data_IF_466203663137
#
_entry.id   IF_466203663137
#
_cell.length_a   1.000
_cell.length_b   1.000
_cell.length_c   1.000
_cell.angle_alpha   90.00
_cell.angle_beta   90.00
_cell.angle_gamma   90.00
#
_symmetry.space_group_name_H-M   'P 1'
#
loop_
_entity.id
_entity.type
_entity.pdbx_description
1 polymer ?
#
# COMPACT_ATOMS: atom_id res chain seq x y z
N UNK A 1 13.34 16.34 -31.78
CA UNK A 1 14.36 14.96 -31.58
C UNK A 1 14.21 14.86 -30.60
N UNK A 2 14.72 16.02 -29.40
CA UNK A 2 14.39 15.93 -27.92
C UNK A 2 13.18 15.17 -27.35
N UNK A 3 11.92 14.83 -27.80
CA UNK A 3 10.85 14.66 -27.41
C UNK A 3 10.93 13.03 -27.44
N UNK A 4 11.73 12.72 -28.51
CA UNK A 4 12.09 10.85 -28.55
C UNK A 4 12.93 10.79 -27.17
N UNK A 5 14.35 10.94 -27.01
CA UNK A 5 14.74 10.53 -26.22
C UNK A 5 14.07 10.87 -24.47
N UNK A 6 13.24 11.81 -24.34
CA UNK A 6 12.12 11.80 -23.79
C UNK A 6 11.41 10.69 -23.21
N UNK A 7 11.05 9.96 -24.28
CA UNK A 7 9.66 8.67 -24.16
C UNK A 7 10.88 7.23 -23.93
N UNK A 8 11.96 7.64 -24.68
CA UNK A 8 12.98 6.20 -24.86
C UNK A 8 13.72 5.98 -23.82
N UNK A 9 14.06 7.19 -22.80
CA UNK A 9 14.78 6.96 -22.01
C UNK A 9 14.25 6.17 -20.86
N UNK A 10 12.98 6.84 -20.28
CA UNK A 10 11.98 6.39 -18.94
C UNK A 10 11.30 4.58 -19.32
N UNK A 11 11.29 5.00 -21.20
CA UNK A 11 10.55 3.30 -21.00
C UNK A 11 11.56 2.31 -21.35
N UNK A 12 12.73 2.74 -21.81
CA UNK A 12 13.91 1.52 -21.45
C UNK A 12 14.12 1.13 -19.87
N UNK A 13 13.85 1.86 -18.97
CA UNK A 13 14.10 2.04 -17.34
C UNK A 13 12.74 1.18 -17.19
N UNK A 14 11.94 1.59 -17.56
CA UNK A 14 10.36 0.71 -17.15
C UNK A 14 10.60 -0.90 -17.42
N UNK A 15 11.10 -0.84 -18.69
CA UNK A 15 11.45 -2.42 -19.02
C UNK A 15 12.24 -3.19 -18.67
N UNK A 16 13.22 -2.55 -17.97
CA UNK A 16 14.49 -2.96 -17.09
C UNK A 16 13.81 -3.64 -16.50
N UNK A 17 13.25 -2.34 -15.22
CA UNK A 17 13.00 -2.78 -14.07
C UNK A 17 11.47 -3.79 -14.06
N UNK A 18 10.45 -4.13 -15.12
CA UNK A 18 9.43 -4.50 -14.74
C UNK A 18 9.38 -6.01 -15.63
N UNK A 19 9.93 -5.95 -17.01
CA UNK A 19 9.98 -7.06 -17.86
C UNK A 19 11.32 -8.20 -17.45
N UNK A 20 12.43 -7.76 -17.28
CA UNK A 20 13.63 -8.75 -16.84
C UNK A 20 13.78 -9.20 -15.77
N UNK A 21 14.08 -10.20 -15.73
CA UNK A 21 14.39 -11.01 -14.40
C UNK A 21 15.55 -11.38 -14.39
N UNK A 22 15.66 -10.73 -12.60
CA UNK A 22 17.45 -10.37 -12.21
C UNK A 22 17.64 -11.70 -11.45
N UNK A 23 18.08 -12.48 -11.14
CA UNK A 23 18.38 -13.38 -10.00
C UNK A 23 19.42 -12.47 -8.79
N UNK A 24 18.32 -12.11 -7.93
CA UNK A 24 19.00 -11.53 -6.79
C UNK A 24 18.67 -12.60 -5.31
N UNK A 25 19.91 -12.89 -4.58
CA UNK A 25 19.97 -13.62 -3.44
C UNK A 25 19.44 -15.24 -3.73
N UNK A 26 19.74 -15.63 -4.82
CA UNK A 26 19.28 -17.21 -5.18
C UNK A 26 17.57 -17.13 -5.45
N UNK A 27 16.88 -16.17 -5.79
CA UNK A 27 15.49 -16.21 -6.38
C UNK A 27 15.69 -15.35 -7.43
N UNK A 28 14.56 -15.19 -7.98
CA UNK A 28 14.42 -15.07 -9.80
C UNK A 28 13.36 -13.81 -9.05
N UNK A 29 13.95 -12.69 -9.78
CA UNK A 29 12.68 -11.44 -8.95
C UNK A 29 13.13 -10.05 -10.42
N UNK A 30 12.17 -9.25 -10.60
CA UNK A 30 12.13 -8.37 -11.18
C UNK A 30 13.27 -6.96 -10.63
N UNK A 31 13.89 -6.33 -11.33
CA UNK A 31 13.97 -4.93 -10.78
C UNK A 31 13.72 -4.26 -9.68
N UNK A 32 12.09 -3.92 -10.13
CA UNK A 32 10.88 -3.35 -9.03
C UNK A 32 11.21 -3.88 -7.54
N UNK A 33 11.06 -5.62 -8.07
CA UNK A 33 10.89 -6.69 -6.85
C UNK A 33 11.99 -6.40 -5.97
N UNK A 34 13.70 -6.06 -6.40
CA UNK A 34 14.81 -5.94 -5.50
C UNK A 34 14.10 -4.79 -4.70
N UNK A 35 13.83 -3.46 -5.40
CA UNK A 35 14.13 -2.64 -4.40
C UNK A 35 12.65 -2.80 -3.55
N UNK A 36 11.44 -3.16 -3.61
CA UNK A 36 10.54 -3.57 -2.57
C UNK A 36 10.98 -4.59 -1.52
N UNK A 37 11.45 -5.66 -2.20
CA UNK A 37 12.42 -6.63 -0.68
C UNK A 37 13.25 -5.80 -0.19
N UNK A 38 14.27 -5.64 -0.52
CA UNK A 38 15.21 -4.67 0.58
C UNK A 38 14.44 -3.40 0.81
N UNK A 39 13.53 -2.45 0.56
CA UNK A 39 12.69 -1.69 1.14
C UNK A 39 11.78 -2.22 2.38
N UNK A 40 11.31 -3.10 2.27
CA UNK A 40 10.73 -3.92 3.54
C UNK A 40 11.85 -4.85 4.40
N UNK A 41 12.83 -4.92 3.98
CA UNK A 41 13.77 -5.73 5.08
C UNK A 41 14.45 -4.32 5.82
N UNK A 42 14.27 -3.28 5.37
CA UNK A 42 14.85 -2.51 6.13
C UNK A 42 13.51 -1.72 7.03
N UNK A 43 12.64 -2.10 6.63
CA UNK A 43 11.44 -1.48 7.43
C UNK A 43 10.35 -2.59 8.00
N UNK A 44 10.62 -3.55 8.26
CA UNK A 44 9.84 -4.98 8.84
C UNK A 44 9.21 -4.37 10.07
N UNK A 45 10.09 -4.30 10.82
CA UNK A 45 9.98 -4.22 12.25
C UNK A 45 9.28 -2.87 12.88
N UNK A 46 9.09 -1.80 12.04
CA UNK A 46 7.96 -0.95 12.22
C UNK A 46 6.69 -0.95 11.16
N UNK A 47 7.04 -1.51 10.20
CA UNK A 47 6.37 -1.17 8.87
C UNK A 47 4.64 -1.89 9.67
N UNK A 48 4.40 -2.82 10.10
CA UNK A 48 2.76 -3.60 10.43
C UNK A 48 1.99 -1.96 11.40
N UNK A 49 2.80 -1.22 11.97
CA UNK A 49 2.49 -0.53 12.98
C UNK A 49 2.12 0.55 12.40
N UNK A 50 2.80 1.12 11.13
CA UNK A 50 3.07 2.30 10.58
C UNK A 50 1.36 1.85 9.67
N UNK A 51 1.32 0.64 9.27
CA UNK A 51 0.44 0.39 8.65
C UNK A 51 -1.06 0.42 8.93
N UNK A 52 -1.17 0.12 10.61
CA UNK A 52 -2.24 0.37 11.31
C UNK A 52 -2.66 1.72 11.29
N UNK A 53 -1.56 2.37 11.47
CA UNK A 53 -1.54 3.97 11.58
C UNK A 53 -2.23 4.69 10.01
N UNK A 54 -1.82 4.19 9.23
CA UNK A 54 -2.70 4.04 7.87
C UNK A 54 -3.89 4.37 7.38
N UNK A 55 -4.38 3.13 7.81
CA UNK A 55 -5.94 2.59 7.84
C UNK A 55 -6.53 3.43 8.64
N UNK A 56 -6.20 3.55 9.99
CA UNK A 56 -6.64 4.24 10.66
C UNK A 56 -7.09 5.63 10.37
N UNK A 57 -6.07 6.23 10.08
CA UNK A 57 -6.01 8.02 9.21
C UNK A 57 -6.87 7.81 8.51
N UNK A 58 -6.57 6.80 7.43
CA UNK A 58 -8.13 6.70 6.40
C UNK A 58 -9.48 6.44 6.65
N UNK A 59 -9.78 5.83 7.70
CA UNK A 59 -10.77 5.97 8.02
C UNK A 59 -11.65 7.26 9.00
N UNK A 60 -10.73 8.05 9.22
CA UNK A 60 -10.83 8.83 10.43
C UNK A 60 -10.93 10.20 9.12
N UNK A 61 -10.08 10.13 8.00
CA UNK A 61 -10.70 10.95 7.09
C UNK A 61 -11.67 10.91 6.26
N UNK A 62 -12.37 9.77 6.22
CA UNK A 62 -13.57 8.81 5.23
C UNK A 62 -14.70 9.45 6.02
N UNK A 63 -14.70 9.58 7.39
CA UNK A 63 -15.36 10.09 8.05
C UNK A 63 -15.80 11.53 8.16
N UNK A 64 -14.57 12.49 8.42
CA UNK A 64 -14.37 13.81 8.01
C UNK A 64 -14.84 14.31 6.56
N UNK A 65 -14.16 13.46 5.49
CA UNK A 65 -14.97 13.67 4.26
C UNK A 65 -16.16 13.36 3.95
N UNK A 66 -17.26 12.38 4.84
CA UNK A 66 -18.63 12.51 5.08
C UNK A 66 -19.02 13.06 5.58
N UNK A 67 -18.67 13.29 6.81
CA UNK A 67 -19.52 14.00 7.76
C UNK A 67 -19.47 15.49 7.45
N UNK A 68 -18.18 16.05 7.77
CA UNK A 68 -17.83 17.28 7.77
C UNK A 68 -17.72 18.30 6.68
N UNK A 69 -17.54 17.33 5.61
CA UNK A 69 -17.35 17.61 3.98
C UNK A 69 -16.38 18.81 3.60
N UNK A 70 -15.46 18.67 4.31
CA UNK A 70 -13.80 19.51 4.17
C UNK A 70 -13.72 20.25 2.61
N UNK A 71 -13.59 21.71 2.17
CA UNK A 71 -13.70 22.19 0.89
C UNK A 71 -12.13 21.99 0.60
N UNK A 72 -11.31 21.38 1.23
CA UNK A 72 -9.39 21.33 0.57
C UNK A 72 -9.75 19.52 0.33
N UNK A 73 -10.74 18.55 0.61
CA UNK A 73 -11.03 17.36 0.19
C UNK A 73 -11.91 17.56 -1.03
N UNK A 74 -13.05 18.09 -0.90
CA UNK A 74 -14.12 18.33 -1.65
C UNK A 74 -13.59 19.26 -3.20
N UNK A 75 -12.97 19.61 -2.88
CA UNK A 75 -12.12 20.30 -4.43
C UNK A 75 -10.94 19.94 -4.72
N UNK A 76 -10.88 19.08 -4.36
CA UNK A 76 -9.58 17.97 -5.08
C UNK A 76 -10.12 16.56 -5.35
N UNK A 77 -10.04 16.39 -7.01
CA UNK A 77 -11.00 15.43 -7.61
C UNK A 77 -10.06 14.01 -6.79
N UNK A 78 -8.95 14.46 -6.61
CA UNK A 78 -7.86 13.07 -5.95
C UNK A 78 -8.05 12.48 -4.42
N UNK A 79 -8.26 13.71 -3.67
CA UNK A 79 -8.63 13.78 -2.07
C UNK A 79 -10.18 13.43 -2.16
N UNK A 80 -11.29 13.66 -2.80
CA UNK A 80 -12.55 13.49 -2.92
C UNK A 80 -12.72 11.62 -3.16
N UNK A 81 -11.81 10.98 -4.77
CA UNK A 81 -11.95 9.79 -4.71
C UNK A 81 -11.39 9.40 -3.54
N UNK A 82 -10.35 9.48 -3.15
CA UNK A 82 -9.40 9.04 -1.92
C UNK A 82 -9.95 8.63 -0.80
N UNK A 83 -11.11 9.81 -0.47
CA UNK A 83 -11.86 9.93 1.05
C UNK A 83 -13.11 9.76 1.30
N UNK A 84 -13.76 10.44 -0.15
CA UNK A 84 -15.28 10.56 -0.19
C UNK A 84 -15.88 9.22 -0.49
N UNK A 85 -15.53 7.68 0.21
CA UNK A 85 -16.37 6.75 0.50
C UNK A 85 -17.49 6.59 0.83
N UNK A 86 -18.16 5.97 0.48
CA UNK A 86 -20.00 5.56 1.10
C UNK A 86 -20.41 4.20 1.42
N UNK A 87 -21.66 4.16 1.99
CA UNK A 87 -22.43 2.91 1.44
C UNK A 87 -21.04 1.76 2.04
N UNK A 88 -21.51 0.86 1.01
CA UNK A 88 -20.52 -0.62 1.47
C UNK A 88 -19.09 -0.30 1.70
N UNK A 89 -18.42 0.43 0.98
CA UNK A 89 -17.02 0.66 0.82
C UNK A 89 -16.71 1.74 2.32
N UNK A 90 -17.41 2.21 2.73
CA UNK A 90 -16.59 3.01 4.39
C UNK A 90 -17.00 1.92 5.06
N UNK A 91 -17.96 1.00 5.38
CA UNK A 91 -18.48 -0.11 6.29
C UNK A 91 -16.51 -1.24 6.12
N UNK A 92 -16.57 -1.73 4.81
CA UNK A 92 -15.66 -2.22 4.99
C UNK A 92 -13.87 -1.84 4.76
N UNK A 93 -13.91 -0.16 4.97
CA UNK A 93 -13.14 0.08 5.35
C UNK A 93 -12.69 0.39 6.46
N UNK A 94 -13.71 0.45 7.70
CA UNK A 94 -13.56 0.53 9.03
C UNK A 94 -13.50 -0.23 9.44
N UNK A 95 -14.43 -1.82 9.25
CA UNK A 95 -13.66 -2.86 9.65
C UNK A 95 -12.36 -3.77 9.66
N UNK A 96 -11.95 -3.58 8.18
CA UNK A 96 -10.17 -3.41 7.84
C UNK A 96 -9.26 -2.74 9.06
N UNK A 97 -9.50 -1.37 9.11
CA UNK A 97 -9.34 -0.67 9.99
C UNK A 97 -9.03 -1.41 11.54
N UNK A 98 -11.08 -1.65 11.57
CA UNK A 98 -11.07 -2.78 12.81
C UNK A 98 -10.06 -3.80 13.30
N UNK A 99 -10.06 -4.70 12.76
CA UNK A 99 -9.41 -6.08 12.51
C UNK A 99 -7.87 -5.67 12.67
N UNK A 100 -7.22 -4.70 11.89
CA UNK A 100 -5.72 -4.18 12.06
C UNK A 100 -5.40 -4.07 13.43
N UNK A 101 -6.36 -3.39 14.04
CA UNK A 101 -5.95 -2.65 15.55
C UNK A 101 -5.90 -3.94 16.18
N UNK A 102 -7.74 -4.86 16.16
CA UNK A 102 -7.45 -6.16 16.83
C UNK A 102 -6.02 -7.03 17.01
N UNK A 103 -5.75 -7.42 15.42
CA UNK A 103 -4.56 -8.25 15.26
C UNK A 103 -3.32 -7.27 16.58
N UNK A 104 -2.95 -6.34 16.09
CA UNK A 104 -1.86 -5.77 16.50
C UNK A 104 -1.98 -5.48 18.13
N UNK A 105 -2.98 -4.97 18.86
CA UNK A 105 -3.16 -5.06 20.49
C UNK A 105 -3.89 -6.49 20.99
N UNK A 106 -4.23 -7.64 19.67
CA UNK A 106 -4.21 -8.71 20.60
C UNK A 106 -5.60 -9.01 21.93
N UNK A 107 -6.63 -7.90 20.31
CA UNK A 107 -7.65 -7.82 21.09
C UNK A 107 -8.97 -8.84 20.73
N UNK A 108 -10.17 -9.03 21.55
CA UNK A 108 -11.10 -9.89 21.07
C UNK A 108 -10.61 -12.03 20.63
N UNK A 109 -11.71 -12.10 20.13
CA UNK A 109 -11.34 -13.45 19.46
C UNK A 109 -10.11 -13.97 19.30
N UNK A 110 -9.58 -14.80 19.57
CA UNK A 110 -8.24 -15.69 19.26
C UNK A 110 -8.48 -15.69 17.39
N UNK A 111 -9.18 -16.33 17.13
CA UNK A 111 -9.77 -16.57 15.42
C UNK A 111 -9.05 -15.37 14.47
N UNK A 112 -9.33 -14.31 15.17
CA UNK A 112 -9.06 -12.67 14.69
C UNK A 112 -7.96 -12.76 14.58
N UNK A 113 -6.66 -12.63 15.75
CA UNK A 113 -5.47 -11.94 15.69
C UNK A 113 -4.17 -13.33 16.05
N UNK A 114 -5.12 -14.20 15.88
CA UNK A 114 -3.79 -15.32 15.68
C UNK A 114 -2.66 -15.79 14.43
N UNK A 115 -1.98 -16.17 14.80
CA UNK A 115 -1.01 -16.19 13.88
C UNK A 115 -0.96 -16.87 12.56
N UNK A 116 -1.66 -17.47 12.52
CA UNK A 116 -2.76 -18.14 11.21
C UNK A 116 -3.54 -17.48 10.34
N UNK A 117 -4.24 -16.41 11.04
CA UNK A 117 -5.73 -16.02 10.66
C UNK A 117 -5.18 -14.31 10.17
N UNK A 118 -5.11 -13.30 10.96
CA UNK A 118 -5.38 -11.91 10.90
C UNK A 118 -3.78 -11.66 11.26
N UNK A 119 -3.18 -12.34 12.25
CA UNK A 119 -1.42 -12.44 12.15
C UNK A 119 -0.67 -12.04 10.82
N UNK A 120 -0.93 -13.41 9.85
CA UNK A 120 -0.43 -13.52 8.32
C UNK A 120 -0.76 -12.59 7.86
N UNK A 121 -2.15 -12.08 8.04
CA UNK A 121 -2.39 -10.64 6.83
C UNK A 121 -1.34 -9.54 7.40
N UNK A 122 -1.88 -9.08 8.72
CA UNK A 122 -1.25 -7.68 9.30
C UNK A 122 0.72 -7.93 9.21
N UNK A 123 0.92 -8.84 9.42
CA UNK A 123 2.63 -9.09 9.53
C UNK A 123 3.16 -9.56 8.57
N UNK A 124 2.87 -10.44 7.38
CA UNK A 124 3.22 -11.02 6.34
C UNK A 124 2.71 -10.48 5.09
N UNK A 125 1.54 -10.38 5.11
CA UNK A 125 0.61 -9.64 3.59
C UNK A 125 0.90 -8.40 3.50
N UNK A 126 0.80 -7.44 4.47
CA UNK A 126 0.39 -5.95 4.61
C UNK A 126 1.65 -5.49 4.15
N UNK A 127 2.87 -5.89 5.13
CA UNK A 127 4.28 -5.37 4.93
C UNK A 127 4.58 -5.68 3.05
N UNK A 128 4.69 -6.77 2.81
CA UNK A 128 5.03 -7.05 0.73
C UNK A 128 4.00 -6.37 0.31
N UNK A 129 3.34 -6.66 1.07
CA UNK A 129 2.04 -5.61 -0.80
C UNK A 129 1.76 -4.27 -1.22
N UNK A 130 2.71 -3.91 0.57
CA UNK A 130 3.11 -1.94 0.76
C UNK A 130 3.68 -1.82 -0.12
N UNK A 131 5.27 -2.56 0.57
CA UNK A 131 6.38 -1.98 -0.34
C UNK A 131 6.02 -2.30 -2.07
N UNK A 132 5.76 -3.37 -2.34
CA UNK A 132 5.87 -3.83 -3.60
C UNK A 132 4.58 -2.97 -4.42
N UNK A 133 3.64 -2.70 -4.16
CA UNK A 133 2.78 -1.68 -4.74
C UNK A 133 3.05 -0.10 -4.92
N UNK A 134 3.85 0.17 -3.52
CA UNK A 134 4.33 1.25 -3.43
C UNK A 134 5.27 1.74 -4.75
N UNK A 135 6.49 1.09 -4.66
CA UNK A 135 7.50 0.91 -5.86
C UNK A 135 6.94 0.52 -7.02
N UNK A 136 6.21 -1.02 -7.54
CA UNK A 136 5.19 -0.44 -8.54
C UNK A 136 4.76 0.67 -9.24
N UNK A 137 3.16 1.23 -8.23
CA UNK A 137 2.71 1.97 -8.69
C UNK A 137 3.56 3.68 -8.54
N UNK A 138 4.86 3.84 -8.12
CA UNK A 138 5.65 5.51 -8.48
C UNK A 138 6.46 4.52 -9.91
N UNK A 139 7.09 3.80 -10.15
CA UNK A 139 7.55 3.37 -11.10
C UNK A 139 7.06 2.63 -12.21
N UNK A 140 5.80 2.66 -12.13
CA UNK A 140 4.83 2.42 -13.59
C UNK A 140 5.01 3.32 -14.48
N UNK A 141 4.67 4.32 -14.42
CA UNK A 141 5.08 5.53 -15.33
C UNK A 141 6.10 5.77 -16.12
N UNK A 142 7.33 5.11 -15.63
CA UNK A 142 8.67 5.11 -16.16
C UNK A 142 8.39 4.01 -17.30
N UNK A 143 7.27 2.82 -17.55
CA UNK A 143 6.90 2.28 -18.62
C UNK A 143 6.05 2.95 -20.09
#
# INVERSE_FOLDING_TARGET
TTNKLKFIIPSIVGLFLFLIPLNYSGKWTIGVGILAETAQGITADYLPAFMVAVLLLSVVLTIAANVAKPQWIMNSAFLKRLFHVIGFWLVMRAAGALFAVMVIFEIGPAFIWDAYTGGTVLYELVPVLTMWFLFAGLLMPLL
#
